data_IF_797697038335
#
_entry.id   IF_797697038335
#
_cell.length_a   1.000
_cell.length_b   1.000
_cell.length_c   1.000
_cell.angle_alpha   90.00
_cell.angle_beta   90.00
_cell.angle_gamma   90.00
#
_symmetry.space_group_name_H-M   'P 1'
#
loop_
_entity.id
_entity.type
_entity.pdbx_description
1 polymer ?
#
# COMPACT_ATOMS: atom_id res chain seq x y z
N UNK A 1 9.82 -8.70 -6.83
CA UNK A 1 9.02 -7.88 -8.05
C UNK A 1 9.02 -6.96 -8.75
N UNK A 2 8.11 -6.78 -9.12
CA UNK A 2 7.91 -5.16 -9.57
C UNK A 2 6.37 -5.27 -9.79
N UNK A 3 5.88 -3.77 -9.21
CA UNK A 3 4.88 -3.06 -9.59
C UNK A 3 5.30 -1.41 -10.63
N UNK A 4 3.78 -1.12 -10.65
CA UNK A 4 3.84 -0.14 -11.52
C UNK A 4 2.58 0.53 -11.64
N UNK A 5 2.18 1.89 -11.76
CA UNK A 5 0.65 2.51 -11.96
C UNK A 5 0.96 3.25 -13.20
N UNK A 6 0.08 3.42 -14.15
CA UNK A 6 0.25 4.69 -15.11
C UNK A 6 -1.46 4.73 -15.39
N UNK A 7 -1.19 6.20 -14.99
CA UNK A 7 -3.20 6.56 -14.97
C UNK A 7 -3.55 7.27 -16.51
N UNK A 8 -5.09 7.07 -16.80
CA UNK A 8 -5.50 7.98 -18.38
C UNK A 8 -5.71 9.37 -18.04
N UNK A 9 -5.38 10.16 -17.06
CA UNK A 9 -5.49 11.10 -16.91
C UNK A 9 -3.69 12.15 -17.33
N UNK A 10 -4.16 13.07 -17.95
CA UNK A 10 -2.79 13.65 -18.27
C UNK A 10 -1.90 14.24 -17.42
N UNK A 11 -2.66 14.33 -16.13
CA UNK A 11 -1.56 15.18 -15.19
C UNK A 11 -0.94 14.12 -13.50
N UNK A 12 -1.56 12.69 -13.52
CA UNK A 12 -1.18 11.77 -12.91
C UNK A 12 0.38 11.60 -13.01
N UNK A 13 1.26 11.31 -12.11
CA UNK A 13 2.52 10.89 -12.07
C UNK A 13 2.51 9.38 -12.44
N UNK A 14 3.30 8.66 -12.99
CA UNK A 14 3.36 7.08 -13.09
C UNK A 14 4.68 6.90 -12.32
N UNK A 15 4.28 5.54 -12.09
CA UNK A 15 5.19 4.88 -10.76
C UNK A 15 5.75 3.55 -11.53
N UNK A 16 7.12 3.25 -10.86
CA UNK A 16 7.53 2.20 -11.24
C UNK A 16 8.69 1.56 -10.25
N UNK A 17 8.07 0.81 -9.80
CA UNK A 17 8.41 0.07 -8.26
C UNK A 17 9.05 -1.36 -8.10
N UNK A 18 9.97 -1.68 -7.70
CA UNK A 18 11.12 -2.81 -6.73
C UNK A 18 10.57 -3.17 -5.92
N UNK A 19 10.41 -4.43 -5.72
CA UNK A 19 10.44 -5.06 -4.20
C UNK A 19 10.93 -6.37 -4.05
N UNK A 20 11.75 -6.35 -2.90
CA UNK A 20 12.14 -7.24 -1.90
C UNK A 20 10.79 -8.17 -0.85
N UNK A 21 10.78 -9.54 -0.92
CA UNK A 21 9.71 -10.09 -0.15
C UNK A 21 10.11 -11.32 0.39
N UNK A 22 9.82 -11.34 1.50
CA UNK A 22 10.59 -12.82 2.39
C UNK A 22 9.57 -13.12 3.10
N UNK A 23 8.64 -14.76 3.23
CA UNK A 23 8.17 -14.98 4.61
C UNK A 23 8.64 -15.72 5.28
N UNK A 24 8.45 -15.41 6.81
CA UNK A 24 8.98 -15.97 7.63
C UNK A 24 8.02 -16.71 8.56
N UNK A 25 7.80 -17.89 9.13
CA UNK A 25 6.36 -18.09 9.88
C UNK A 25 5.25 -17.33 9.32
N UNK A 26 4.48 -17.00 10.42
CA UNK A 26 3.20 -15.54 10.34
C UNK A 26 3.60 -13.98 9.85
N UNK A 27 5.24 -14.18 9.80
CA UNK A 27 5.31 -12.67 9.16
C UNK A 27 5.67 -12.61 7.81
N UNK A 28 5.28 -11.52 7.08
CA UNK A 28 5.77 -11.31 5.30
C UNK A 28 6.36 -10.10 5.94
N UNK A 29 7.79 -9.97 5.58
CA UNK A 29 8.53 -8.78 5.23
C UNK A 29 8.38 -8.60 3.48
N UNK A 30 8.31 -7.12 3.58
CA UNK A 30 8.06 -6.55 2.16
C UNK A 30 9.49 -5.30 1.93
N UNK A 31 10.31 -5.30 1.44
CA UNK A 31 10.73 -3.93 1.49
C UNK A 31 10.86 -3.33 -0.09
N UNK A 32 10.47 -2.36 -0.29
CA UNK A 32 10.30 -1.40 -1.68
C UNK A 32 10.83 -0.56 -2.14
N UNK A 33 11.16 -0.36 -2.88
CA UNK A 33 12.31 1.00 -3.91
C UNK A 33 10.99 1.72 -4.58
N UNK A 34 10.27 2.57 -4.58
CA UNK A 34 9.21 3.16 -5.07
C UNK A 34 9.60 4.19 -5.86
N UNK A 35 9.14 4.46 -6.72
CA UNK A 35 9.70 5.65 -7.92
C UNK A 35 9.38 6.13 -9.03
N UNK A 36 8.47 7.53 -8.07
CA UNK A 36 8.18 8.29 -8.70
C UNK A 36 8.52 9.04 -9.98
N UNK A 37 7.40 8.66 -11.43
CA UNK A 37 8.52 9.66 -12.55
C UNK A 37 7.65 10.73 -13.12
N UNK A 38 7.88 11.57 -11.93
CA UNK A 38 7.13 13.38 -11.97
C UNK A 38 8.46 13.39 -12.97
N UNK A 39 7.75 13.84 -14.02
CA UNK A 39 8.31 14.42 -15.42
C UNK A 39 8.47 15.71 -15.56
N UNK A 40 7.85 16.49 -14.24
CA UNK A 40 7.31 18.32 -14.41
C UNK A 40 9.13 18.49 -13.29
N UNK A 41 9.24 17.35 -12.05
CA UNK A 41 10.39 18.20 -11.28
C UNK A 41 11.59 17.99 -11.68
N UNK A 42 12.79 18.08 -11.02
CA UNK A 42 13.87 17.80 -10.85
C UNK A 42 14.58 16.39 -10.78
N UNK A 43 13.45 15.42 -10.03
CA UNK A 43 14.21 14.50 -9.29
C UNK A 43 13.38 13.30 -10.64
N UNK A 44 13.45 13.48 -11.80
CA UNK A 44 12.82 12.41 -12.52
C UNK A 44 14.41 11.54 -12.85
N UNK A 45 15.23 11.42 -12.16
CA UNK A 45 16.43 10.54 -12.27
C UNK A 45 16.35 9.06 -11.75
N UNK A 46 16.31 7.68 -12.01
CA UNK A 46 16.29 6.58 -12.08
C UNK A 46 17.37 5.83 -11.35
N UNK A 47 18.60 6.30 -11.69
CA UNK A 47 19.62 5.84 -11.19
C UNK A 47 20.36 6.85 -10.20
N UNK A 48 19.71 7.92 -9.81
CA UNK A 48 20.40 8.93 -8.75
C UNK A 48 19.89 8.78 -7.14
N UNK A 49 20.63 8.12 -6.01
CA UNK A 49 20.26 7.78 -5.52
C UNK A 49 20.67 8.19 -3.91
N UNK A 50 21.02 9.88 -4.34
CA UNK A 50 21.27 10.86 -3.32
C UNK A 50 20.08 11.54 -3.08
N UNK A 51 19.99 11.56 -1.66
CA UNK A 51 18.45 12.26 -0.84
C UNK A 51 18.08 13.45 -1.24
N UNK A 52 18.65 14.36 -1.46
CA UNK A 52 18.75 15.93 -2.19
C UNK A 52 17.67 15.94 -3.62
N UNK A 53 17.87 14.59 -4.51
CA UNK A 53 17.72 14.77 -5.98
C UNK A 53 16.88 13.28 -6.12
N UNK A 54 16.83 12.38 -5.45
CA UNK A 54 16.47 11.22 -5.72
C UNK A 54 14.75 11.10 -5.78
N UNK A 55 14.19 10.43 -6.51
CA UNK A 55 12.82 10.49 -7.30
C UNK A 55 12.26 9.07 -6.19
N UNK A 56 13.26 8.38 -5.81
CA UNK A 56 13.10 6.70 -5.11
C UNK A 56 12.62 7.41 -3.72
N UNK A 57 11.41 6.49 -3.24
CA UNK A 57 11.44 6.38 -1.38
C UNK A 57 11.80 4.83 -1.46
N UNK A 58 12.36 4.72 0.00
CA UNK A 58 12.37 3.20 0.47
C UNK A 58 11.87 3.30 1.48
N UNK A 59 10.90 1.99 1.89
CA UNK A 59 10.05 1.36 2.43
C UNK A 59 10.19 0.03 2.90
N UNK A 60 9.99 -0.51 3.95
CA UNK A 60 10.08 -1.33 5.20
C UNK A 60 8.88 -1.33 5.78
N UNK A 61 7.88 -2.98 5.10
CA UNK A 61 6.57 -3.25 5.59
C UNK A 61 6.92 -4.63 6.12
N UNK A 62 5.99 -4.98 7.21
CA UNK A 62 5.93 -5.92 7.79
C UNK A 62 4.71 -6.33 8.01
N UNK A 63 3.75 -7.30 7.54
CA UNK A 63 2.54 -8.13 7.74
C UNK A 63 2.50 -9.33 8.57
N UNK A 64 1.74 -9.21 9.43
CA UNK A 64 1.47 -10.53 10.34
C UNK A 64 -0.23 -10.88 10.24
N UNK A 65 -0.36 -12.11 9.78
CA UNK A 65 -1.79 -12.77 10.16
C UNK A 65 -1.81 -13.49 11.40
N UNK A 66 -2.72 -13.16 12.25
CA UNK A 66 -3.13 -13.99 13.73
C UNK A 66 -3.12 -15.67 13.04
N UNK A 67 -4.26 -16.07 12.79
CA UNK A 67 -4.20 -17.17 12.14
C UNK A 67 -5.37 -16.95 11.52
N UNK A 68 -5.73 -18.65 10.58
CA UNK A 68 -6.55 -18.74 9.62
C UNK A 68 -8.82 -18.63 10.58
N UNK A 69 -8.17 -18.96 12.23
CA UNK A 69 -9.72 -18.96 12.80
C UNK A 69 -9.71 -17.56 12.84
N UNK A 70 -8.43 -16.35 13.67
CA UNK A 70 -8.52 -15.58 13.63
C UNK A 70 -8.41 -14.46 13.08
N UNK A 71 -8.94 -14.22 11.36
CA UNK A 71 -8.08 -13.74 10.33
C UNK A 71 -7.80 -12.23 10.89
N UNK A 72 -7.56 -12.18 12.09
CA UNK A 72 -6.63 -10.78 12.20
C UNK A 72 -6.04 -10.15 11.41
N UNK A 73 -5.16 -9.15 10.63
CA UNK A 73 -4.28 -8.85 10.16
C UNK A 73 -3.68 -7.48 10.36
N UNK A 74 -2.46 -7.34 10.63
CA UNK A 74 -1.75 -6.16 10.94
C UNK A 74 -0.74 -6.08 10.14
N UNK A 75 -0.57 -4.29 9.38
CA UNK A 75 0.23 -4.51 8.63
C UNK A 75 1.18 -2.77 9.36
N UNK A 76 2.75 -3.36 9.32
CA UNK A 76 3.36 -1.89 9.45
C UNK A 76 4.08 -1.48 8.43
N UNK A 77 4.40 0.31 8.33
CA UNK A 77 4.85 0.18 7.09
C UNK A 77 5.76 1.97 7.77
N UNK A 78 7.04 1.62 7.18
CA UNK A 78 7.83 2.67 7.87
C UNK A 78 8.72 3.21 6.51
N UNK A 79 8.92 4.25 5.70
CA UNK A 79 9.27 5.04 5.16
C UNK A 79 10.83 5.43 5.33
N UNK A 80 11.78 4.72 5.56
CA UNK A 80 13.04 4.69 6.38
C UNK A 80 14.40 5.40 5.40
N UNK A 81 14.47 5.87 4.19
CA UNK A 81 15.12 6.03 3.40
C UNK A 81 14.66 6.97 2.15
N UNK A 82 14.80 8.16 1.45
CA UNK A 82 14.34 8.77 0.23
C UNK A 82 13.97 9.89 -0.12
N UNK A 83 13.09 10.20 -0.79
CA UNK A 83 11.95 11.50 -1.10
C UNK A 83 11.23 11.54 -0.12
N UNK A 84 10.85 10.87 1.11
CA UNK A 84 10.10 11.27 2.41
C UNK A 84 10.93 11.43 3.75
N UNK A 85 11.25 12.91 3.87
CA UNK A 85 11.98 13.19 4.90
C UNK A 85 11.66 13.34 6.48
N UNK A 86 10.51 12.88 6.19
CA UNK A 86 9.62 13.27 7.04
C UNK A 86 9.64 11.35 8.26
N UNK A 87 10.24 9.95 7.70
CA UNK A 87 10.30 9.14 7.78
C UNK A 87 8.79 8.44 8.21
N UNK A 88 7.74 8.50 7.25
CA UNK A 88 6.31 8.20 7.27
C UNK A 88 6.13 6.83 7.64
N UNK A 89 5.01 6.87 8.86
CA UNK A 89 4.94 5.52 9.14
C UNK A 89 3.31 5.28 8.92
N UNK A 90 2.88 4.31 8.67
CA UNK A 90 1.44 3.47 8.62
C UNK A 90 1.19 2.22 9.18
N UNK A 91 0.24 2.34 9.82
CA UNK A 91 -0.19 0.73 10.78
C UNK A 91 -1.55 0.47 10.09
N UNK A 92 -1.88 -0.31 9.92
CA UNK A 92 -3.03 -0.93 9.33
C UNK A 92 -3.56 -2.53 9.95
N UNK A 93 -4.55 -2.43 10.71
CA UNK A 93 -5.68 -3.60 11.05
C UNK A 93 -6.78 -4.05 10.35
N UNK A 94 -6.68 -5.24 9.61
CA UNK A 94 -7.78 -6.02 9.18
C UNK A 94 -7.98 -7.23 9.70
N UNK A 95 -9.74 -7.50 9.20
CA UNK A 95 -10.32 -8.48 9.73
C UNK A 95 -11.43 -9.00 8.99
N UNK A 96 -11.36 -10.24 8.29
CA UNK A 96 -11.95 -10.91 7.19
C UNK A 96 -13.26 -11.61 8.02
N UNK A 97 -14.09 -11.05 7.89
CA UNK A 97 -15.57 -11.05 8.41
C UNK A 97 -15.98 -12.36 8.26
N UNK A 98 -16.07 -13.02 7.12
CA UNK A 98 -16.68 -14.25 6.25
C UNK A 98 -15.48 -15.18 5.24
N UNK A 99 -15.81 -15.99 5.66
CA UNK A 99 -14.44 -17.12 4.59
C UNK A 99 -15.46 -17.40 3.22
N UNK A 100 -16.75 -17.50 2.86
CA UNK A 100 -17.71 -17.56 1.84
C UNK A 100 -17.46 -16.57 0.63
N UNK A 101 -16.92 -15.84 1.30
CA UNK A 101 -16.98 -14.09 0.12
C UNK A 101 -16.29 -13.19 1.25
N UNK A 102 -14.99 -13.12 1.29
CA UNK A 102 -14.09 -12.53 1.80
C UNK A 102 -14.03 -10.92 1.94
N UNK A 103 -15.31 -10.55 3.13
CA UNK A 103 -15.19 -9.20 3.24
C UNK A 103 -14.42 -9.08 4.51
N UNK A 104 -13.49 -7.98 4.16
CA UNK A 104 -12.45 -7.28 4.91
C UNK A 104 -12.38 -6.00 5.81
N UNK A 105 -12.76 -5.85 6.55
CA UNK A 105 -12.95 -4.74 7.34
C UNK A 105 -11.62 -3.92 7.66
N UNK A 106 -11.14 -3.10 7.25
CA UNK A 106 -10.14 -2.58 7.94
C UNK A 106 -10.03 -1.14 8.32
N UNK A 107 -8.71 -0.81 9.50
CA UNK A 107 -8.53 1.11 10.12
C UNK A 107 -7.30 1.14 9.93
N UNK A 108 -6.38 2.04 9.54
CA UNK A 108 -5.25 2.66 9.34
C UNK A 108 -4.93 3.54 9.66
N UNK A 109 -3.87 3.83 10.22
CA UNK A 109 -3.06 5.11 11.16
C UNK A 109 -2.09 5.53 11.09
N UNK A 110 -1.64 6.65 10.88
CA UNK A 110 -0.49 7.29 11.19
C UNK A 110 -0.54 8.21 12.15
N UNK A 111 1.38 8.02 12.86
CA UNK A 111 1.50 8.09 14.40
C UNK A 111 1.76 10.13 14.26
N UNK A 112 2.09 10.30 13.09
CA UNK A 112 3.00 11.70 12.98
C UNK A 112 2.68 11.78 11.27
N UNK A 113 2.48 13.25 11.31
CA UNK A 113 2.82 13.93 9.50
C UNK A 113 3.65 13.55 8.92
N UNK A 114 3.27 13.48 7.37
CA UNK A 114 4.18 12.66 6.43
C UNK A 114 3.61 12.04 5.15
N UNK A 115 3.82 11.45 4.22
CA UNK A 115 2.86 10.92 3.32
C UNK A 115 1.36 10.73 3.61
N UNK A 116 1.05 10.02 4.58
CA UNK A 116 -0.07 9.39 5.02
C UNK A 116 -0.94 9.92 5.22
N UNK A 117 -0.25 11.58 6.14
CA UNK A 117 -1.90 12.10 7.00
C UNK A 117 -0.92 13.63 7.14
N UNK A 118 -1.51 14.80 7.98
CA UNK A 118 -1.15 15.73 8.48
C UNK A 118 -0.42 15.79 9.82
N UNK A 119 -0.59 14.49 10.68
CA UNK A 119 -0.43 14.77 11.88
C UNK A 119 -0.94 13.21 12.16
N UNK A 120 -1.08 13.19 13.56
CA UNK A 120 -1.37 11.88 14.08
C UNK A 120 -3.49 11.82 13.93
N UNK A 121 -3.35 10.59 13.47
CA UNK A 121 -4.95 10.51 13.07
C UNK A 121 -5.53 9.07 12.32
N UNK A 122 -6.43 8.65 12.10
CA UNK A 122 -6.95 7.72 11.23
C UNK A 122 -6.96 7.94 9.51
N UNK A 123 -6.28 7.38 8.87
CA UNK A 123 -6.28 7.95 7.46
C UNK A 123 -7.09 6.97 6.25
N UNK A 124 -7.04 5.81 7.12
CA UNK A 124 -7.85 4.99 5.69
C UNK A 124 -8.66 4.25 6.51
N UNK A 125 -10.30 3.99 6.25
CA UNK A 125 -10.89 2.84 7.01
C UNK A 125 -11.95 2.57 5.57
N UNK A 126 -12.68 1.62 5.87
CA UNK A 126 -13.29 1.15 5.36
C UNK A 126 -13.82 -0.80 4.71
N UNK A 127 -14.23 -1.06 3.46
CA UNK A 127 -14.64 -2.33 3.52
C UNK A 127 -14.01 -2.97 2.12
N UNK A 128 -13.53 -4.17 1.88
CA UNK A 128 -13.00 -4.71 1.07
C UNK A 128 -13.42 -6.08 0.52
N UNK A 129 -14.36 -6.31 -0.37
CA UNK A 129 -14.53 -7.46 -1.03
C UNK A 129 -14.48 -7.56 -1.87
N UNK A 130 -13.58 -9.52 -1.33
CA UNK A 130 -12.48 -10.07 -2.06
C UNK A 130 -13.46 -11.43 -2.59
N UNK A 131 -13.12 -11.63 -4.16
CA UNK A 131 -13.92 -12.21 -4.98
C UNK A 131 -12.63 -12.85 -6.02
N UNK A 132 -12.67 -14.48 -6.27
CA UNK A 132 -11.37 -15.29 -6.78
C UNK A 132 -12.21 -15.20 -8.37
N UNK A 133 -12.09 -14.87 -9.37
CA UNK A 133 -12.77 -15.17 -11.07
C UNK A 133 -11.66 -15.88 -11.73
N UNK A 134 -12.18 -17.08 -11.62
CA UNK A 134 -10.95 -18.24 -12.76
C UNK A 134 -11.15 -17.44 -14.18
N UNK A 135 -9.83 -17.48 -13.76
CA UNK A 135 -9.19 -16.88 -15.61
C UNK A 135 -9.50 -18.17 -16.72
N UNK A 136 -8.51 -19.32 -16.43
CA UNK A 136 -8.57 -20.47 -16.93
C UNK A 136 -8.39 -21.57 -15.68
N UNK A 137 -8.81 -22.91 -16.38
CA UNK A 137 -8.71 -24.11 -15.34
C UNK A 137 -7.60 -24.32 -14.13
N UNK A 138 -6.27 -23.64 -14.45
CA UNK A 138 -5.40 -23.62 -13.70
C UNK A 138 -5.46 -22.07 -12.97
N UNK A 139 -5.89 -21.06 -13.76
CA UNK A 139 -5.63 -20.02 -12.90
C UNK A 139 -6.13 -18.99 -12.46
N UNK A 140 -6.26 -18.56 -11.03
CA UNK A 140 -7.24 -17.80 -10.71
C UNK A 140 -6.85 -16.06 -10.31
N UNK A 141 -8.02 -15.11 -10.61
CA UNK A 141 -7.18 -13.99 -10.27
C UNK A 141 -8.00 -13.17 -8.94
N UNK A 142 -7.54 -12.94 -8.04
CA UNK A 142 -8.57 -12.45 -7.13
C UNK A 142 -8.46 -10.72 -7.06
N UNK A 143 -10.12 -10.40 -7.56
CA UNK A 143 -10.75 -9.15 -7.82
C UNK A 143 -11.20 -8.57 -6.20
N UNK A 144 -10.75 -7.52 -5.85
CA UNK A 144 -10.61 -6.89 -4.33
C UNK A 144 -11.62 -5.35 -5.18
N UNK A 145 -12.77 -5.20 -4.24
CA UNK A 145 -13.27 -4.05 -4.76
C UNK A 145 -13.32 -3.65 -3.59
N UNK A 146 -13.36 -2.18 -3.54
CA UNK A 146 -12.48 -1.09 -1.95
C UNK A 146 -13.71 -0.21 -2.12
N UNK A 147 -14.39 -0.22 -0.90
CA UNK A 147 -15.03 1.68 -0.13
C UNK A 147 -14.07 2.06 0.75
N UNK A 148 -13.53 3.05 0.54
CA UNK A 148 -12.43 3.60 1.39
C UNK A 148 -12.91 4.75 1.73
N UNK A 149 -12.59 4.96 3.19
CA UNK A 149 -12.50 6.36 3.38
C UNK A 149 -11.57 7.08 4.22
N UNK A 150 -11.02 8.33 4.22
CA UNK A 150 -9.66 8.81 4.75
C UNK A 150 -10.46 9.50 5.70
N UNK A 151 -10.76 9.47 6.89
CA UNK A 151 -11.16 10.17 7.67
C UNK A 151 -10.33 11.32 7.94
N UNK A 152 -9.05 11.58 7.88
CA UNK A 152 -8.49 12.94 8.00
C UNK A 152 -8.60 13.79 6.90
N UNK A 153 -8.90 13.24 5.62
CA UNK A 153 -9.13 13.84 4.14
C UNK A 153 -10.28 14.72 3.91
N UNK A 154 -11.38 14.29 5.09
CA UNK A 154 -12.82 13.74 4.49
C UNK A 154 -12.93 13.17 3.19
N UNK A 155 -12.18 12.57 2.60
CA UNK A 155 -12.34 12.07 1.16
C UNK A 155 -12.64 10.33 1.07
N UNK A 156 -13.98 10.10 0.09
CA UNK A 156 -13.87 9.02 -0.08
C UNK A 156 -13.47 8.46 -1.47
N UNK A 157 -13.24 6.81 -1.82
CA UNK A 157 -12.85 6.61 -2.30
C UNK A 157 -13.19 5.01 -3.13
N UNK A 158 -13.69 5.12 -4.40
CA UNK A 158 -14.06 3.52 -4.81
C UNK A 158 -12.91 3.02 -5.36
N UNK A 159 -12.39 1.51 -5.39
CA UNK A 159 -10.96 1.10 -5.98
C UNK A 159 -11.83 -0.44 -6.17
N UNK A 160 -11.04 -0.84 -7.49
CA UNK A 160 -11.30 -2.05 -8.08
C UNK A 160 -10.07 -2.63 -8.54
N UNK A 161 -9.13 -3.22 -7.80
CA UNK A 161 -7.63 -3.95 -7.85
C UNK A 161 -7.68 -5.41 -8.41
N UNK A 162 -6.84 -5.91 -9.16
CA UNK A 162 -6.66 -7.53 -9.63
C UNK A 162 -5.60 -7.96 -8.99
#
# INVERSE_FOLDING_TARGET
>A
GAWGSYSFNSLDIPEADLYLRYTFWKLKFTCWDYFYMDMSKVRNSYFVYNQEKMGHDFSFDTEFILSEKVPLKVLVSYNFYGADSLHSSYFETSYTLTKRIPLEIFVGFTPSAGWYGNGTGIVNTGVCLIKEYKISDENKMPVYCKLIFNPQRENIYLGITF
#
